data_IF_641031860987
#
_entry.id   IF_641031860987
#
_cell.length_a   1.000
_cell.length_b   1.000
_cell.length_c   1.000
_cell.angle_alpha   90.00
_cell.angle_beta   90.00
_cell.angle_gamma   90.00
#
_symmetry.space_group_name_H-M   'P 1'
#
loop_
_entity.id
_entity.type
_entity.pdbx_description
1 polymer ?
#
# COMPACT_ATOMS: atom_id res chain seq x y z
N UNK A 1 -2.29 7.74 13.52
CA UNK A 1 -2.67 7.68 12.21
C UNK A 1 -4.43 8.03 12.27
N UNK A 2 -4.47 7.92 10.98
CA UNK A 2 -5.90 8.71 10.86
C UNK A 2 -6.91 7.73 10.15
N UNK A 3 -7.89 7.34 10.25
CA UNK A 3 -8.70 6.79 9.74
C UNK A 3 -9.13 7.52 8.50
N UNK A 4 -9.01 6.87 7.03
CA UNK A 4 -9.83 7.21 6.01
C UNK A 4 -10.06 6.09 5.48
N UNK A 5 -11.42 6.36 4.34
CA UNK A 5 -12.19 5.50 3.75
C UNK A 5 -11.47 5.98 2.62
N UNK A 6 -10.94 4.93 1.72
CA UNK A 6 -10.76 5.01 -0.25
C UNK A 6 -11.61 4.77 -1.04
N UNK A 7 -12.02 4.98 -1.86
CA UNK A 7 -12.57 4.13 -3.12
C UNK A 7 -11.72 3.71 -4.24
N UNK A 8 -11.55 2.61 -4.20
CA UNK A 8 -10.67 1.76 -5.11
C UNK A 8 -11.16 1.16 -6.48
N UNK A 9 -10.81 1.63 -7.84
CA UNK A 9 -11.83 0.48 -8.78
C UNK A 9 -11.11 -0.29 -9.21
N UNK A 10 -11.16 -1.68 -8.78
CA UNK A 10 -10.48 -2.91 -9.19
C UNK A 10 -11.30 -3.57 -10.34
N UNK A 11 -10.88 -4.00 -11.78
CA UNK A 11 -11.54 -4.57 -12.73
C UNK A 11 -12.98 -4.56 -12.88
N UNK A 12 -12.95 -2.50 -12.73
CA UNK A 12 -14.30 -2.00 -13.09
C UNK A 12 -15.22 -2.16 -11.90
N UNK A 13 -14.90 -2.50 -10.74
CA UNK A 13 -15.44 -2.91 -9.62
C UNK A 13 -15.10 -1.79 -8.43
N UNK A 14 -15.88 -1.19 -7.81
CA UNK A 14 -16.04 -0.31 -6.69
C UNK A 14 -15.57 -1.10 -5.31
N UNK A 15 -14.79 -0.92 -4.51
CA UNK A 15 -14.39 -0.99 -3.27
C UNK A 15 -14.13 -0.38 -2.77
N UNK A 16 -14.65 0.10 -1.70
CA UNK A 16 -14.04 0.90 0.08
C UNK A 16 -13.28 0.40 0.49
N UNK A 17 -11.63 1.02 0.81
CA UNK A 17 -11.07 0.31 1.25
C UNK A 17 -11.00 0.87 3.15
N UNK A 18 -10.80 0.62 4.48
CA UNK A 18 -10.69 1.13 5.40
C UNK A 18 -9.27 1.60 5.26
N UNK A 19 -8.19 2.42 5.09
CA UNK A 19 -6.70 3.31 5.57
C UNK A 19 -6.46 3.78 6.73
N UNK A 20 -5.41 3.85 7.08
CA UNK A 20 -4.69 4.56 8.08
C UNK A 20 -3.33 5.51 7.52
N UNK A 21 -3.93 6.54 7.38
CA UNK A 21 -3.26 7.75 6.90
C UNK A 21 -1.86 8.04 7.98
N UNK A 22 -0.50 7.35 6.72
CA UNK A 22 0.57 7.66 8.00
C UNK A 22 1.11 8.70 8.18
N UNK A 23 1.48 9.91 9.13
CA UNK A 23 1.98 11.14 9.13
C UNK A 23 3.26 10.95 8.37
N UNK A 24 3.52 12.03 7.38
CA UNK A 24 5.00 12.67 7.08
C UNK A 24 6.33 11.78 7.71
N UNK A 25 6.33 12.09 8.76
CA UNK A 25 7.33 11.90 9.41
C UNK A 25 7.70 10.15 9.91
N UNK A 26 6.46 9.39 9.62
CA UNK A 26 6.83 7.63 9.89
C UNK A 26 6.57 7.50 8.34
N UNK A 27 6.21 7.85 7.61
CA UNK A 27 6.51 7.24 6.26
C UNK A 27 7.48 5.93 5.89
N UNK A 28 8.93 6.37 6.63
CA UNK A 28 9.73 5.52 6.26
C UNK A 28 9.72 4.39 7.40
N UNK A 29 8.61 4.06 8.05
CA UNK A 29 8.71 2.75 8.96
C UNK A 29 7.84 1.81 8.24
N UNK A 30 6.33 2.74 7.59
CA UNK A 30 5.36 1.92 7.32
C UNK A 30 4.55 0.37 8.00
N UNK A 31 5.07 -0.65 7.50
CA UNK A 31 4.49 -1.78 8.36
C UNK A 31 5.82 -2.91 8.73
N UNK A 32 7.44 -2.16 9.20
CA UNK A 32 7.88 -2.94 9.57
C UNK A 32 8.01 -2.92 10.98
N UNK A 33 8.23 -3.75 11.55
CA UNK A 33 8.34 -4.46 13.01
C UNK A 33 6.96 -4.82 13.60
N UNK A 34 5.53 -4.76 12.56
CA UNK A 34 4.47 -5.30 12.70
C UNK A 34 4.26 -6.43 12.92
N UNK A 35 3.19 -7.32 13.22
CA UNK A 35 2.28 -8.35 13.90
C UNK A 35 1.30 -8.68 12.25
N UNK A 36 1.54 -9.40 11.57
CA UNK A 36 0.53 -9.73 10.33
C UNK A 36 -0.71 -9.52 10.68
N UNK A 37 -1.44 -10.50 11.92
CA UNK A 37 -2.76 -10.35 12.40
C UNK A 37 -2.76 -8.95 13.03
N UNK A 38 -2.33 -7.88 13.06
CA UNK A 38 -2.32 -6.64 14.24
C UNK A 38 -2.21 -5.60 12.99
N UNK A 39 -1.29 -5.71 11.79
CA UNK A 39 -1.28 -5.35 10.74
C UNK A 39 -2.66 -4.42 9.88
N UNK A 40 -2.83 -3.20 9.68
CA UNK A 40 -3.80 -2.02 9.20
C UNK A 40 -3.08 -2.03 7.82
N UNK A 41 -4.03 -2.19 6.66
CA UNK A 41 -3.81 -1.30 5.54
C UNK A 41 -3.49 0.53 6.30
N UNK A 42 -2.18 0.69 5.04
CA UNK A 42 -1.61 2.04 5.65
C UNK A 42 -1.74 3.05 4.29
N UNK A 43 -2.05 4.22 4.49
CA UNK A 43 -2.30 5.11 3.13
C UNK A 43 -0.66 6.03 3.49
N UNK A 44 0.05 6.42 2.57
CA UNK A 44 1.11 7.50 2.04
C UNK A 44 0.42 8.10 1.65
N UNK A 45 0.43 9.33 1.78
CA UNK A 45 0.05 10.80 0.73
C UNK A 45 1.25 11.76 0.33
N UNK A 46 1.91 11.66 -1.12
CA UNK A 46 2.74 12.45 -0.48
C UNK A 46 2.46 13.86 -1.55
N UNK A 47 3.09 15.42 -0.96
CA UNK A 47 2.96 16.33 -1.82
C UNK A 47 3.04 16.57 -3.30
N UNK A 48 3.82 15.80 -3.68
CA UNK A 48 4.53 16.04 -5.21
C UNK A 48 4.37 14.42 -5.82
N UNK A 49 4.39 14.62 -6.95
CA UNK A 49 4.96 13.49 -7.40
C UNK A 49 5.79 12.54 -7.52
N UNK A 50 6.08 11.49 -6.94
CA UNK A 50 7.58 10.57 -6.38
C UNK A 50 7.66 9.50 -7.53
N UNK A 51 8.99 9.04 -7.48
CA UNK A 51 9.34 8.03 -8.08
C UNK A 51 10.26 7.04 -7.24
N UNK A 52 10.18 7.37 -6.53
CA UNK A 52 11.39 6.03 -5.09
C UNK A 52 10.93 4.52 -5.15
N UNK A 53 11.69 4.14 -4.59
CA UNK A 53 11.35 2.66 -4.47
C UNK A 53 11.17 2.83 -2.65
N UNK A 54 10.04 1.34 -2.77
CA UNK A 54 10.28 0.79 -1.09
C UNK A 54 10.65 -0.17 -1.32
N UNK A 55 11.30 -0.54 -0.02
CA UNK A 55 11.40 -1.80 0.44
C UNK A 55 10.60 -2.41 1.61
N UNK A 56 10.82 -4.02 1.89
CA UNK A 56 10.46 -4.81 2.94
C UNK A 56 11.23 -5.54 4.08
N UNK A 57 12.54 -4.86 4.14
CA UNK A 57 13.45 -4.63 5.30
C UNK A 57 12.68 -4.85 6.30
N UNK A 58 12.40 -6.04 7.45
CA UNK A 58 11.79 -6.11 8.54
C UNK A 58 10.21 -6.16 8.62
N UNK A 59 9.81 -6.31 7.57
CA UNK A 59 8.55 -6.61 7.14
C UNK A 59 8.53 -8.37 7.20
N UNK A 60 8.36 -9.00 8.18
CA UNK A 60 7.82 -10.26 8.11
C UNK A 60 6.69 -11.37 7.71
N UNK A 61 6.25 -10.68 6.92
CA UNK A 61 4.76 -11.12 6.42
C UNK A 61 4.45 -10.18 4.99
N UNK A 62 4.16 -11.23 3.97
CA UNK A 62 3.74 -10.90 2.40
C UNK A 62 2.43 -9.41 2.73
N UNK A 63 2.41 -8.27 2.05
CA UNK A 63 1.75 -7.45 1.68
C UNK A 63 1.52 -7.08 0.35
N UNK A 64 0.69 -6.47 -0.21
CA UNK A 64 0.32 -5.45 -1.42
C UNK A 64 0.54 -4.11 -1.20
N UNK A 65 1.56 -3.92 -2.15
CA UNK A 65 1.83 -2.57 -2.73
C UNK A 65 0.58 -1.79 -3.73
N UNK A 66 0.14 -0.85 -3.00
CA UNK A 66 -0.73 -0.31 -4.49
C UNK A 66 -0.25 1.15 -4.79
N UNK A 67 0.19 1.24 -6.26
CA UNK A 67 0.49 3.24 -6.27
C UNK A 67 -0.58 3.58 -6.86
N UNK A 68 -0.75 4.95 -6.60
CA UNK A 68 -1.88 5.63 -7.40
C UNK A 68 -1.27 7.03 -7.47
N UNK A 69 -2.51 7.81 -8.78
CA UNK A 69 -2.04 8.76 -8.99
C UNK A 69 -2.65 10.35 -8.28
N UNK A 70 -2.71 11.02 -8.66
CA UNK A 70 -3.72 12.28 -8.12
C UNK A 70 -5.39 11.82 -8.00
N UNK A 71 -5.72 11.53 -8.82
CA UNK A 71 -7.11 10.87 -9.04
C UNK A 71 -7.74 9.31 -8.77
N UNK A 72 -6.93 9.24 -7.63
CA UNK A 72 -6.57 7.75 -7.19
C UNK A 72 -7.12 7.05 -7.96
N UNK A 73 -6.31 6.61 -9.12
CA UNK A 73 -6.36 5.61 -10.38
C UNK A 73 -5.69 4.84 -10.07
N UNK A 74 -5.33 3.53 -9.85
CA UNK A 74 -4.48 2.58 -9.75
C UNK A 74 -3.23 2.74 -11.18
N UNK A 75 -2.21 2.83 -10.81
CA UNK A 75 -0.87 3.44 -12.09
C UNK A 75 -0.08 2.10 -11.45
N UNK A 76 -0.28 0.91 -10.78
CA UNK A 76 0.29 -0.02 -10.46
C UNK A 76 0.26 -0.98 -8.96
N UNK A 77 0.29 -2.22 -8.83
CA UNK A 77 0.40 -2.97 -8.07
C UNK A 77 1.18 -4.12 -7.66
N UNK A 78 1.52 -4.56 -6.87
CA UNK A 78 2.74 -5.70 -6.51
C UNK A 78 2.37 -6.25 -5.13
N UNK A 79 2.40 -7.52 -5.20
CA UNK A 79 2.45 -8.57 -4.06
C UNK A 79 4.17 -8.57 -3.78
N UNK A 80 3.86 -7.85 -2.14
CA UNK A 80 5.40 -7.70 -1.93
C UNK A 80 6.45 -8.90 -1.01
N UNK A 81 6.79 -9.62 -1.32
CA UNK A 81 7.26 -10.57 -0.12
C UNK A 81 7.84 -9.83 0.65
N UNK A 82 8.37 -10.51 2.02
CA UNK A 82 9.71 -10.37 2.94
C UNK A 82 11.03 -9.58 2.54
N UNK A 83 11.80 -9.23 3.00
CA UNK A 83 13.00 -9.13 2.62
C UNK A 83 13.49 -8.69 1.16
N UNK A 84 12.62 -7.85 0.53
CA UNK A 84 12.73 -7.20 -1.06
C UNK A 84 12.92 -6.27 -0.73
N UNK A 85 14.22 -5.48 -2.11
CA UNK A 85 14.34 -4.38 -2.16
C UNK A 85 14.15 -3.77 -3.29
N UNK A 86 14.07 -2.44 -3.56
CA UNK A 86 13.54 -1.62 -5.06
C UNK A 86 12.56 -1.79 -5.48
N UNK A 87 11.31 -1.66 -5.06
CA UNK A 87 9.67 -2.01 -5.89
C UNK A 87 9.46 -0.65 -5.74
N UNK A 88 8.98 -0.72 -7.15
CA UNK A 88 8.46 0.94 -7.36
C UNK A 88 7.66 0.35 -8.68
N UNK A 89 6.24 1.47 -9.20
CA UNK A 89 5.46 1.51 -10.41
C UNK A 89 6.68 2.01 -11.58
N UNK A 90 6.16 1.38 -12.81
CA UNK A 90 7.23 2.26 -13.79
C UNK A 90 6.63 4.39 -13.68
N UNK A 91 5.42 4.16 -13.71
CA UNK A 91 5.43 5.95 -13.05
C UNK A 91 5.13 6.73 -11.91
N UNK A 92 4.87 7.45 -12.25
CA UNK A 92 5.23 8.65 -10.97
C UNK A 92 4.03 8.42 -10.02
N UNK A 93 3.87 8.48 -8.90
CA UNK A 93 3.12 7.94 -8.06
C UNK A 93 2.46 9.31 -7.19
N UNK A 94 1.62 9.54 -6.28
CA UNK A 94 0.82 10.48 -5.26
C UNK A 94 0.53 10.22 -4.19
N UNK A 95 0.31 8.76 -4.06
CA UNK A 95 -0.46 7.93 -3.09
C UNK A 95 0.51 6.31 -3.10
N UNK A 96 0.84 5.81 -1.87
CA UNK A 96 1.03 4.40 -1.73
C UNK A 96 0.07 3.76 -0.72
N UNK A 97 -0.68 2.97 -1.01
CA UNK A 97 -1.08 1.86 -0.08
C UNK A 97 -0.68 0.60 0.34
N UNK A 98 -0.10 0.30 1.42
CA UNK A 98 0.53 -1.35 1.76
C UNK A 98 -0.39 -1.49 2.29
N UNK A 99 -1.27 -3.02 2.41
CA UNK A 99 -2.08 -3.86 2.50
C UNK A 99 -1.51 -4.86 3.02
N UNK A 100 -1.71 -5.16 4.48
CA UNK A 100 -1.01 -6.68 4.59
C UNK A 100 -2.06 -7.79 4.45
N UNK A 101 -1.52 -9.08 4.32
CA UNK A 101 -2.28 -10.13 4.08
C UNK A 101 -2.10 -11.00 5.09
N UNK A 102 -3.55 -10.60 5.59
CA UNK A 102 -4.19 -11.62 6.98
C UNK A 102 -5.70 -11.32 6.56
N UNK A 103 -6.51 -12.30 7.96
CA UNK A 103 -8.02 -12.47 8.00
C UNK A 103 -9.03 -11.20 7.48
N UNK A 104 -8.43 -9.91 7.47
CA UNK A 104 -9.38 -8.72 7.89
C UNK A 104 -9.28 -8.23 5.52
N UNK A 105 -8.09 -8.90 5.46
CA UNK A 105 -7.79 -8.07 3.93
C UNK A 105 -7.93 -9.35 2.80
N UNK A 106 -7.95 -11.00 3.33
CA UNK A 106 -8.02 -12.05 2.73
C UNK A 106 -8.93 -11.82 1.94
N UNK A 107 -10.24 -11.09 1.51
CA UNK A 107 -10.98 -10.72 0.80
C UNK A 107 -10.30 -10.41 -0.51
N UNK A 108 -9.63 -9.67 -0.91
CA UNK A 108 -8.61 -8.38 -1.52
C UNK A 108 -8.24 -9.68 -2.37
N UNK A 109 -8.67 -10.52 -3.65
CA UNK A 109 -7.87 -11.36 -4.88
C UNK A 109 -7.66 -10.01 -5.80
N UNK A 110 -6.08 -9.49 -5.39
CA UNK A 110 -5.33 -8.91 -6.19
C UNK A 110 -5.04 -9.62 -7.20
N UNK A 111 -5.09 -9.12 -8.55
CA UNK A 111 -4.42 -9.99 -9.50
C UNK A 111 -2.98 -9.58 -9.47
N UNK A 112 -2.38 -10.39 -9.76
CA UNK A 112 -0.60 -10.56 -10.34
C UNK A 112 -1.01 -10.23 -11.74
N UNK A 113 -0.04 -8.82 -12.02
CA UNK A 113 -0.26 -8.02 -13.01
C UNK A 113 0.94 -8.58 -13.93
#
# INVERSE_FOLDING_TARGET
MKKKLIGLTFKGKKRNLEVFKVPFWKEGIGLMFQRREKARALLFEFKKPVSFKIHSFFVFFPFFAIWLNSENKIIGSELVKPFKFGISPSEKFVKLIEIPINKTYNFLEFPSI
#
